data_IF_594636037621
#
_entry.id   IF_594636037621
#
_cell.length_a   1.000
_cell.length_b   1.000
_cell.length_c   1.000
_cell.angle_alpha   90.00
_cell.angle_beta   90.00
_cell.angle_gamma   90.00
#
_symmetry.space_group_name_H-M   'P 1'
#
loop_
_entity.id
_entity.type
_entity.pdbx_description
1 polymer ?
#
# COMPACT_ATOMS: atom_id res chain seq x y z
N UNK A 1 -24.85 51.98 4.39
CA UNK A 1 -24.09 51.48 5.54
C UNK A 1 -24.49 49.85 6.13
N UNK A 2 -25.88 49.95 5.90
CA UNK A 2 -26.96 48.22 5.88
C UNK A 2 -26.03 46.85 5.43
N UNK A 3 -25.26 47.79 4.35
CA UNK A 3 -24.35 46.46 3.40
C UNK A 3 -22.99 45.79 3.99
N UNK A 4 -22.31 47.36 4.83
CA UNK A 4 -21.75 47.27 5.78
C UNK A 4 -21.61 46.22 7.04
N UNK A 5 -22.78 46.50 7.67
CA UNK A 5 -23.29 45.59 8.55
C UNK A 5 -23.13 44.38 8.75
N UNK A 6 -24.09 43.82 7.33
CA UNK A 6 -23.97 42.51 7.45
C UNK A 6 -22.65 41.83 6.84
N UNK A 7 -21.59 42.86 5.95
CA UNK A 7 -20.95 42.18 6.08
C UNK A 7 -19.80 41.87 7.17
N UNK A 8 -19.90 42.49 7.94
CA UNK A 8 -19.41 42.75 9.28
C UNK A 8 -19.76 41.42 10.12
N UNK A 9 -20.91 40.99 10.26
CA UNK A 9 -21.54 40.48 10.94
C UNK A 9 -21.13 38.55 10.18
N UNK A 10 -20.94 38.68 9.40
CA UNK A 10 -20.38 37.38 8.52
C UNK A 10 -19.26 37.34 8.43
N UNK A 11 -18.49 37.80 8.42
CA UNK A 11 -16.93 38.05 9.11
C UNK A 11 -16.41 37.49 10.66
N UNK A 12 -17.35 38.21 11.35
CA UNK A 12 -17.40 37.53 12.86
C UNK A 12 -18.23 36.07 12.88
N UNK A 13 -19.34 35.76 12.07
CA UNK A 13 -19.43 34.42 12.29
C UNK A 13 -18.71 33.53 11.65
N UNK A 14 -17.61 33.82 10.49
CA UNK A 14 -16.71 33.35 10.43
C UNK A 14 -15.20 33.04 11.50
N UNK A 15 -15.00 33.84 12.11
CA UNK A 15 -14.05 33.78 13.00
C UNK A 15 -14.33 32.39 14.29
N UNK A 16 -15.86 32.69 14.53
CA UNK A 16 -16.03 32.15 15.52
C UNK A 16 -16.17 30.35 14.86
N UNK A 17 -16.03 30.04 13.80
CA UNK A 17 -16.31 28.78 13.28
C UNK A 17 -15.00 27.98 13.53
N UNK A 18 -13.72 28.77 13.30
CA UNK A 18 -12.29 28.53 13.55
C UNK A 18 -11.77 27.92 14.89
N UNK A 19 -12.20 28.65 15.69
CA UNK A 19 -12.12 28.74 17.14
C UNK A 19 -12.03 27.04 18.12
N UNK A 20 -12.18 25.89 17.50
CA UNK A 20 -12.22 24.25 17.82
C UNK A 20 -10.98 23.36 17.73
N UNK A 21 -10.32 24.12 18.34
CA UNK A 21 -8.92 22.94 17.72
C UNK A 21 -8.36 22.37 19.20
N UNK A 22 -9.21 20.76 19.82
CA UNK A 22 -8.67 20.34 20.98
C UNK A 22 -7.58 19.77 20.70
N UNK A 23 -6.54 20.17 21.49
CA UNK A 23 -5.55 19.69 21.14
C UNK A 23 -5.69 18.13 22.18
N UNK A 24 -4.81 17.27 21.68
CA UNK A 24 -4.98 15.85 22.41
C UNK A 24 -3.64 16.22 23.39
N UNK A 25 -4.05 15.18 24.88
CA UNK A 25 -3.01 15.29 26.12
C UNK A 25 -1.83 14.65 25.53
N UNK A 26 -0.84 15.62 26.33
CA UNK A 26 0.55 14.69 25.75
C UNK A 26 0.57 12.86 26.46
N UNK A 27 0.68 12.17 25.47
CA UNK A 27 0.66 10.80 25.87
C UNK A 27 2.11 10.10 26.88
N UNK A 28 1.89 10.05 27.99
CA UNK A 28 2.83 9.50 29.00
C UNK A 28 3.23 8.14 28.53
N UNK A 29 4.88 8.71 28.55
CA UNK A 29 5.73 7.36 27.93
C UNK A 29 5.39 6.03 28.69
N UNK A 30 4.69 5.60 27.99
CA UNK A 30 4.27 3.53 28.52
C UNK A 30 5.60 3.06 29.22
N UNK A 31 5.44 2.41 30.18
CA UNK A 31 6.39 1.83 30.65
C UNK A 31 6.80 0.63 29.88
N UNK A 32 8.62 0.38 29.34
CA UNK A 32 8.49 -0.81 28.31
C UNK A 32 8.69 -1.72 29.44
N UNK A 33 8.10 -3.32 29.08
CA UNK A 33 8.07 -4.27 30.16
C UNK A 33 9.41 -4.26 30.13
N UNK A 34 9.87 -4.35 31.53
CA UNK A 34 11.15 -5.60 31.66
C UNK A 34 11.14 -7.32 31.25
N UNK A 35 11.91 -7.56 29.99
CA UNK A 35 11.84 -9.42 30.14
C UNK A 35 11.87 -9.81 30.74
N UNK A 36 10.88 -10.60 31.18
CA UNK A 36 11.22 -11.44 32.58
C UNK A 36 12.66 -12.62 32.16
N UNK A 37 13.85 -12.68 32.31
CA UNK A 37 14.21 -14.14 32.09
C UNK A 37 13.85 -15.44 32.25
N UNK A 38 12.91 -15.74 31.17
CA UNK A 38 12.46 -17.02 31.01
C UNK A 38 13.43 -17.99 30.97
N UNK A 39 13.68 -19.14 31.80
CA UNK A 39 14.86 -20.31 31.92
C UNK A 39 15.09 -20.59 30.60
N UNK A 40 15.78 -21.20 30.33
CA UNK A 40 16.07 -21.89 28.61
C UNK A 40 15.31 -23.20 28.77
N UNK A 41 14.21 -23.16 28.07
CA UNK A 41 13.83 -24.40 27.58
C UNK A 41 14.36 -25.12 26.48
N UNK A 42 14.42 -25.91 26.40
CA UNK A 42 15.10 -27.41 25.36
C UNK A 42 14.03 -27.09 24.24
N UNK A 43 14.94 -25.74 23.52
CA UNK A 43 14.30 -25.96 21.85
C UNK A 43 14.34 -26.95 20.91
N UNK A 44 13.30 -27.59 20.86
CA UNK A 44 12.89 -28.68 19.41
C UNK A 44 12.77 -27.65 18.26
N UNK A 45 13.98 -27.93 17.62
CA UNK A 45 14.24 -26.76 16.59
C UNK A 45 13.20 -27.32 15.58
N UNK A 46 11.66 -27.07 15.45
CA UNK A 46 10.68 -27.43 14.10
C UNK A 46 12.01 -27.24 12.94
N UNK A 47 12.48 -27.88 12.11
CA UNK A 47 12.87 -27.82 10.76
C UNK A 47 12.02 -26.36 9.85
N UNK A 48 12.32 -24.86 9.62
CA UNK A 48 12.30 -24.00 9.54
C UNK A 48 11.96 -24.75 7.71
N UNK A 49 11.04 -24.83 7.11
CA UNK A 49 10.74 -25.23 5.52
C UNK A 49 11.80 -24.49 4.73
N UNK A 50 12.96 -25.01 4.37
CA UNK A 50 13.84 -24.58 3.42
C UNK A 50 13.06 -24.37 2.29
N UNK A 51 12.76 -22.53 2.26
CA UNK A 51 11.94 -22.44 1.49
C UNK A 51 12.71 -22.38 -0.51
N UNK A 52 12.95 -23.91 -1.08
CA UNK A 52 13.90 -23.79 -2.00
C UNK A 52 13.82 -22.65 -3.31
N UNK A 53 14.79 -21.97 -3.45
CA UNK A 53 14.98 -20.89 -4.35
C UNK A 53 14.28 -21.36 -6.13
N UNK A 54 13.67 -21.49 -5.55
CA UNK A 54 12.99 -21.58 -7.46
C UNK A 54 13.55 -20.09 -8.43
N UNK A 55 14.49 -20.89 -8.59
CA UNK A 55 15.33 -20.03 -10.33
C UNK A 55 13.61 -19.56 -10.75
N UNK A 56 13.69 -18.13 -10.64
CA UNK A 56 12.55 -17.67 -11.14
C UNK A 56 12.86 -17.37 -12.52
N UNK A 57 12.30 -17.35 -13.52
CA UNK A 57 12.85 -17.20 -15.41
C UNK A 57 12.88 -15.83 -15.23
N UNK A 58 14.41 -15.47 -15.45
CA UNK A 58 14.46 -14.58 -15.74
C UNK A 58 13.96 -14.18 -17.34
N UNK A 59 12.81 -13.53 -17.38
CA UNK A 59 11.92 -12.85 -18.79
C UNK A 59 12.95 -11.88 -19.44
N UNK A 60 12.92 -12.34 -20.71
CA UNK A 60 14.17 -11.56 -21.53
C UNK A 60 14.10 -10.11 -21.62
N UNK A 61 12.56 -9.83 -21.57
CA UNK A 61 11.90 -8.67 -21.73
C UNK A 61 10.77 -7.95 -20.53
N UNK A 62 10.83 -8.61 -19.50
CA UNK A 62 9.91 -8.17 -18.10
C UNK A 62 8.73 -8.26 -19.07
N UNK A 63 8.24 -9.27 -19.54
CA UNK A 63 6.28 -9.27 -19.94
C UNK A 63 5.82 -9.73 -19.50
N UNK A 64 4.66 -9.52 -18.94
CA UNK A 64 3.80 -10.61 -18.15
C UNK A 64 2.34 -10.49 -18.84
N UNK A 65 2.30 -11.39 -19.55
CA UNK A 65 0.77 -12.16 -19.88
C UNK A 65 -0.43 -12.00 -18.58
N UNK A 66 -1.51 -11.53 -19.29
CA UNK A 66 -2.64 -11.58 -18.26
C UNK A 66 -3.81 -12.02 -19.23
N UNK A 67 -4.35 -13.81 -18.28
CA UNK A 67 -4.87 -14.32 -19.39
C UNK A 67 -6.20 -14.22 -18.24
N UNK A 68 -7.33 -15.56 -18.35
CA UNK A 68 -8.49 -15.93 -17.41
C UNK A 68 -8.04 -16.50 -16.33
N UNK A 69 -6.66 -17.32 -16.27
CA UNK A 69 -5.92 -18.12 -15.05
C UNK A 69 -4.99 -17.23 -14.36
N UNK A 70 -4.76 -16.39 -14.74
CA UNK A 70 -3.89 -15.30 -14.07
C UNK A 70 -2.57 -14.80 -15.14
N UNK A 71 -1.45 -14.45 -13.80
CA UNK A 71 -0.23 -13.98 -14.56
C UNK A 71 0.31 -14.99 -15.12
N UNK A 72 0.99 -14.52 -16.42
CA UNK A 72 2.04 -15.26 -16.83
C UNK A 72 3.59 -14.74 -16.97
N UNK A 73 4.54 -14.74 -16.81
CA UNK A 73 4.95 -15.79 -15.67
C UNK A 73 4.32 -15.22 -14.18
N UNK A 74 4.07 -15.73 -12.74
CA UNK A 74 3.56 -15.16 -11.91
C UNK A 74 4.36 -14.62 -11.11
N UNK A 75 5.61 -14.70 -11.08
CA UNK A 75 6.90 -13.74 -10.67
C UNK A 75 7.67 -13.41 -11.82
N UNK A 76 8.35 -12.55 -11.36
CA UNK A 76 9.55 -11.72 -12.18
C UNK A 76 10.21 -11.17 -11.24
N UNK A 77 11.75 -11.32 -11.64
CA UNK A 77 12.47 -10.77 -11.24
C UNK A 77 13.28 -9.39 -11.72
N UNK A 78 13.26 -8.38 -11.69
CA UNK A 78 13.69 -7.10 -12.56
C UNK A 78 15.08 -6.40 -11.73
N UNK A 79 15.54 -5.38 -12.39
CA UNK A 79 16.71 -4.93 -12.21
C UNK A 79 15.85 -3.24 -11.81
N UNK A 80 16.38 -2.58 -10.58
CA UNK A 80 15.87 -1.13 -10.57
C UNK A 80 16.04 -0.06 -12.14
N UNK A 81 15.16 0.34 -12.06
CA UNK A 81 14.85 1.26 -13.23
C UNK A 81 14.14 0.26 -14.70
N UNK A 82 14.18 -0.55 -14.72
CA UNK A 82 13.55 -1.60 -15.47
C UNK A 82 12.22 -1.23 -16.07
N UNK A 83 11.82 -1.46 -16.93
CA UNK A 83 10.06 -1.17 -16.95
C UNK A 83 9.46 -2.80 -17.41
N UNK A 84 8.38 -2.92 -17.01
CA UNK A 84 7.58 -4.16 -17.36
C UNK A 84 6.34 -3.70 -18.02
N UNK A 85 6.46 -4.78 -19.19
CA UNK A 85 5.54 -4.95 -19.91
C UNK A 85 4.15 -5.41 -19.39
N UNK A 86 2.79 -4.89 -19.79
CA UNK A 86 1.68 -6.01 -18.89
C UNK A 86 1.12 -6.12 -20.78
N UNK A 87 0.78 -7.17 -20.84
CA UNK A 87 0.01 -8.00 -22.46
C UNK A 87 -0.99 -8.16 -21.93
N UNK A 88 -2.39 -8.13 -21.97
CA UNK A 88 -3.66 -8.55 -21.51
C UNK A 88 -4.17 -9.39 -22.85
N UNK A 89 -4.05 -10.68 -22.68
CA UNK A 89 -4.18 -11.34 -23.65
C UNK A 89 -6.01 -12.14 -23.48
N UNK A 90 -6.49 -12.11 -22.74
CA UNK A 90 -8.44 -11.81 -22.86
C UNK A 90 -8.65 -11.04 -23.68
N UNK A 91 -9.81 -12.11 -24.20
CA UNK A 91 -10.42 -11.55 -25.76
C UNK A 91 -11.55 -10.36 -25.50
N UNK A 92 -11.56 -8.67 -25.73
CA UNK A 92 -12.64 -8.27 -25.02
C UNK A 92 -13.96 -8.41 -26.18
N UNK A 93 -13.91 -9.42 -26.30
CA UNK A 93 -15.14 -9.74 -27.36
C UNK A 93 -16.63 -10.08 -26.22
N UNK A 94 -16.04 -10.52 -25.41
CA UNK A 94 -17.62 -10.52 -24.13
C UNK A 94 -17.43 -9.10 -23.48
N UNK A 95 -18.73 -8.31 -23.80
CA UNK A 95 -19.04 -7.21 -23.39
C UNK A 95 -18.94 -6.83 -21.52
N UNK A 96 -19.40 -8.21 -21.13
CA UNK A 96 -19.25 -8.46 -19.54
C UNK A 96 -17.83 -8.25 -18.86
N UNK A 97 -17.07 -9.03 -19.72
CA UNK A 97 -15.46 -8.79 -19.18
C UNK A 97 -14.65 -7.22 -19.80
N UNK A 98 -15.69 -7.10 -20.62
CA UNK A 98 -14.80 -5.61 -20.91
C UNK A 98 -15.43 -4.43 -19.58
N UNK A 99 -14.25 -4.62 -18.60
CA UNK A 99 -14.53 -3.49 -17.50
C UNK A 99 -13.09 -1.95 -18.26
N UNK A 100 -13.43 -1.24 -18.71
CA UNK A 100 -12.71 -0.33 -18.51
C UNK A 100 -11.88 0.60 -17.76
N UNK A 101 -12.29 -0.17 -16.59
CA UNK A 101 -11.48 0.32 -14.97
C UNK A 101 -10.33 -0.89 -15.10
N UNK A 102 -9.88 -1.86 -15.15
CA UNK A 102 -8.91 -2.42 -15.01
C UNK A 102 -7.66 -1.54 -14.38
N UNK A 103 -7.67 -0.91 -13.38
CA UNK A 103 -6.74 -0.21 -12.43
C UNK A 103 -5.75 -1.52 -12.30
N UNK A 104 -4.77 -2.14 -12.57
CA UNK A 104 -4.08 -2.67 -12.28
C UNK A 104 -3.70 -2.55 -10.82
N UNK A 105 -3.92 -2.93 -9.58
CA UNK A 105 -3.32 -3.17 -8.31
C UNK A 105 -1.80 -3.72 -8.18
N UNK A 106 -1.28 -3.26 -7.73
CA UNK A 106 0.04 -3.94 -7.40
C UNK A 106 0.64 -3.71 -6.27
N UNK A 107 -0.27 -4.61 -5.63
CA UNK A 107 0.12 -4.83 -3.54
C UNK A 107 1.41 -4.53 -3.52
N UNK A 108 2.07 -4.02 -2.43
CA UNK A 108 2.96 -4.04 -1.84
C UNK A 108 4.50 -3.23 -2.96
N UNK A 109 4.09 -2.47 -3.56
CA UNK A 109 5.05 -1.18 -4.07
C UNK A 109 5.60 -0.59 -3.23
N UNK A 110 7.05 -0.96 -2.80
CA UNK A 110 8.10 -0.53 -2.12
C UNK A 110 8.34 0.62 -2.88
N UNK A 111 8.56 1.80 -2.92
CA UNK A 111 8.94 2.83 -3.29
C UNK A 111 10.03 3.44 -2.26
N UNK A 112 11.56 3.57 -3.31
CA UNK A 112 12.24 4.09 -2.01
C UNK A 112 12.53 5.73 -1.62
N UNK A 113 10.87 6.36 -1.59
CA UNK A 113 10.34 7.42 -0.73
C UNK A 113 10.22 7.37 0.33
N UNK A 114 9.99 6.23 1.17
CA UNK A 114 9.89 6.01 2.44
C UNK A 114 11.09 5.30 3.14
N UNK A 115 12.19 5.80 3.46
CA UNK A 115 13.23 5.83 4.15
C UNK A 115 13.73 6.90 5.37
#
# INVERSE_FOLDING_TARGET
MKKILVLLLLAALLLLVCGCTESPPPEAPVATPVPTTKAPSPTYHTPTPMITQTSTPSVSDNTVTITREGFNPSTITVKRGATVRWVNMDSTEDPQLYNPTHRIKIPNVYTSQTL
#
